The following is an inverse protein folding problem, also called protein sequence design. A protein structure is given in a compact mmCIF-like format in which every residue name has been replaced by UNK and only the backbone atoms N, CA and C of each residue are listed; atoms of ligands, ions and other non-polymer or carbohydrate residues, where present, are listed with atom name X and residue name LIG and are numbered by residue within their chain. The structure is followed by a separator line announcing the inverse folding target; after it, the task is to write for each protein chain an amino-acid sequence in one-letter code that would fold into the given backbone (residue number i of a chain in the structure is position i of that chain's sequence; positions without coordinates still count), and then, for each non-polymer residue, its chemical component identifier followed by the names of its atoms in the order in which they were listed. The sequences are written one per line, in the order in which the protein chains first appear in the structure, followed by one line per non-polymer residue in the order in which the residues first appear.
data_IF_460933132816
#
_entry.id   IF_460933132816
#
_cell.length_a   1.000
_cell.length_b   1.000
_cell.length_c   1.000
_cell.angle_alpha   90.00
_cell.angle_beta   90.00
_cell.angle_gamma   90.00
#
_symmetry.space_group_name_H-M   'P 1'
#
loop_
_entity.id
_entity.type
_entity.pdbx_description
1 polymer ?
#
# COMPACT_ATOMS: atom_id res chain seq x y z
N UNK A 1 -11.89 -12.93 -11.57
CA UNK A 1 -11.87 -13.64 -10.44
C UNK A 1 -11.95 -12.03 -9.59
N UNK A 2 -12.08 -12.30 -8.00
CA UNK A 2 -12.18 -11.18 -7.14
C UNK A 2 -10.44 -10.94 -6.25
N UNK A 3 -10.28 -10.05 -5.95
CA UNK A 3 -8.90 -9.57 -5.00
C UNK A 3 -9.60 -8.36 -3.67
N UNK A 4 -9.44 -9.36 -2.72
CA UNK A 4 -9.94 -8.25 -1.55
C UNK A 4 -8.42 -7.92 -0.95
N UNK A 5 -8.34 -6.68 -0.58
CA UNK A 5 -6.98 -5.88 -0.06
C UNK A 5 -7.29 -4.99 0.91
N UNK A 6 -6.69 -5.05 2.44
CA UNK A 6 -6.69 -3.79 3.35
C UNK A 6 -5.83 -2.69 2.33
N UNK A 7 -6.59 -0.95 2.63
CA UNK A 7 -5.89 -0.26 2.32
C UNK A 7 -6.26 1.11 3.30
N UNK A 8 -5.35 2.25 3.66
CA UNK A 8 -5.85 3.13 4.54
C UNK A 8 -5.26 4.18 4.06
N UNK A 9 -6.21 5.26 4.77
CA UNK A 9 -5.44 6.71 4.66
C UNK A 9 -4.37 7.46 5.39
N UNK A 10 -3.04 7.60 5.02
CA UNK A 10 -1.92 7.98 5.71
C UNK A 10 -1.81 9.54 5.02
N UNK A 11 -1.88 10.37 5.56
CA UNK A 11 -1.70 12.42 5.27
C UNK A 11 -2.52 12.15 3.88
N UNK A 12 -3.61 11.85 4.16
CA UNK A 12 -4.55 12.03 2.85
C UNK A 12 -4.13 11.41 1.29
N UNK A 13 -3.39 10.21 1.83
CA UNK A 13 -2.83 9.35 0.52
C UNK A 13 -2.87 7.61 0.84
N UNK A 14 -3.93 7.47 -0.47
CA UNK A 14 -4.63 5.57 -0.09
C UNK A 14 -3.15 5.02 -0.32
N UNK A 15 -2.80 4.12 0.64
CA UNK A 15 -1.95 3.20 0.45
C UNK A 15 -2.86 1.64 0.83
N UNK A 16 -2.03 0.46 -0.02
CA UNK A 16 -2.41 -0.92 0.39
C UNK A 16 -1.01 -1.13 1.87
N UNK A 17 -2.35 -1.77 2.51
CA UNK A 17 -1.39 -2.42 3.55
C UNK A 17 -0.93 -3.76 2.76
N UNK A 18 0.49 -3.93 3.69
CA UNK A 18 0.98 -5.43 3.24
C UNK A 18 0.82 -6.13 4.02
N UNK A 19 1.20 -5.84 5.63
CA UNK A 19 1.30 -6.33 6.47
C UNK A 19 0.99 -5.17 8.22
N UNK A 20 0.82 -5.91 8.91
CA UNK A 20 1.13 -5.64 10.27
C UNK A 20 2.01 -6.19 11.11
N UNK A 21 2.98 -5.24 11.91
CA UNK A 21 4.10 -6.43 12.51
C UNK A 21 4.03 -5.08 14.02
N UNK A 22 4.71 -5.17 14.92
CA UNK A 22 4.97 -4.95 15.90
C UNK A 22 4.08 -3.20 15.96
N UNK A 23 2.44 -3.24 16.05
CA UNK A 23 1.65 -2.07 16.54
C UNK A 23 2.05 -1.13 15.12
N UNK A 24 2.88 -1.39 13.61
CA UNK A 24 2.84 -0.60 12.83
C UNK A 24 2.24 -1.01 11.57
N UNK A 25 1.62 -0.51 10.46
CA UNK A 25 1.22 -1.37 9.22
C UNK A 25 2.27 -0.67 8.61
N UNK A 26 2.83 -1.77 7.54
CA UNK A 26 3.83 -1.93 6.70
C UNK A 26 2.93 -1.44 5.60
N UNK A 27 3.38 -0.45 4.76
CA UNK A 27 2.52 0.01 3.45
C UNK A 27 3.78 0.00 2.68
N UNK A 28 3.25 -0.58 1.03
CA UNK A 28 3.60 -0.97 0.17
C UNK A 28 3.29 -0.14 -0.71
N UNK A 29 4.18 0.34 -1.92
CA UNK A 29 3.61 1.11 -2.94
C UNK A 29 4.88 0.37 -4.13
N UNK A 30 4.25 0.01 -5.14
CA UNK A 30 4.29 -0.42 -6.04
C UNK A 30 5.17 0.56 -7.75
N UNK A 31 6.43 0.63 -8.13
CA UNK A 31 6.61 1.76 -9.16
C UNK A 31 5.80 1.61 -10.45
N UNK A 32 5.20 0.55 -10.71
CA UNK A 32 4.13 0.48 -11.68
C UNK A 32 3.03 1.62 -11.41
N UNK A 33 2.53 1.49 -10.27
CA UNK A 33 1.14 2.09 -9.86
C UNK A 33 0.64 3.68 -9.24
N UNK A 34 1.96 3.82 -8.31
CA UNK A 34 2.10 5.56 -8.25
C UNK A 34 3.51 6.26 -8.52
N UNK A 35 4.53 5.86 -9.36
CA UNK A 35 5.89 6.12 -9.56
C UNK A 35 6.26 6.77 -8.81
N UNK A 36 7.23 7.39 -8.08
CA UNK A 36 7.93 8.24 -7.94
C UNK A 36 7.55 9.25 -6.97
N UNK A 37 6.63 10.22 -7.02
CA UNK A 37 7.06 11.49 -5.87
C UNK A 37 6.25 10.73 -4.56
N UNK A 38 5.64 9.70 -4.59
CA UNK A 38 4.82 9.35 -3.10
C UNK A 38 6.34 8.76 -2.62
N UNK A 39 7.03 7.76 -2.87
CA UNK A 39 8.07 7.04 -2.63
C UNK A 39 9.08 8.35 -2.06
N UNK A 40 9.24 9.02 -2.48
CA UNK A 40 10.36 9.89 -2.42
C UNK A 40 9.51 11.28 -1.03
N UNK A 41 8.18 11.55 -1.28
CA UNK A 41 7.87 12.06 -0.65
C UNK A 41 7.77 11.72 1.09
N UNK A 42 7.02 10.55 1.38
CA UNK A 42 6.90 10.13 2.47
C UNK A 42 8.20 8.61 3.26
N UNK A 43 9.47 8.75 2.35
CA UNK A 43 10.81 8.03 2.49
C UNK A 43 9.89 6.78 2.41
N UNK A 44 10.26 5.75 1.65
CA UNK A 44 9.74 4.49 1.19
C UNK A 44 10.79 4.25 1.26
N UNK A 45 11.24 2.51 1.72
CA UNK A 45 12.49 2.11 1.64
C UNK A 45 12.09 1.15 0.65
N UNK A 46 13.11 1.13 -0.58
CA UNK A 46 13.83 -0.26 -1.19
C UNK A 46 13.64 -1.35 -0.71
N UNK A 47 13.31 -2.36 -0.69
CA UNK A 47 13.23 -4.02 -0.07
C UNK A 47 13.61 -4.90 -1.51
N UNK A 48 13.26 -4.44 -2.27
CA UNK A 48 13.22 -5.05 -3.75
C UNK A 48 13.47 -4.64 -4.88
N UNK A 49 13.57 -5.44 -6.17
CA UNK A 49 13.61 -4.69 -7.53
C UNK A 49 12.47 -3.42 -7.47
N UNK A 50 11.32 -3.77 -7.50
CA UNK A 50 10.41 -2.92 -7.96
C UNK A 50 9.50 -2.79 -6.69
N UNK A 51 9.95 -2.90 -5.20
CA UNK A 51 9.24 -3.40 -4.25
C UNK A 51 9.76 -2.35 -2.81
N UNK A 52 9.08 -1.40 -2.39
CA UNK A 52 8.86 0.24 -2.01
C UNK A 52 7.66 -0.33 -0.51
N UNK A 53 8.83 -0.17 1.29
CA UNK A 53 7.86 -0.43 1.90
C UNK A 53 8.20 0.66 3.05
N UNK A 54 6.99 1.23 3.65
CA UNK A 54 7.09 1.89 4.46
C UNK A 54 6.42 1.58 5.91
N UNK A 55 7.01 1.51 7.16
CA UNK A 55 6.72 1.24 8.53
C UNK A 55 5.70 2.40 8.75
N UNK A 56 4.70 2.64 8.78
CA UNK A 56 3.80 3.49 9.63
C UNK A 56 3.16 3.57 10.97
N UNK A 57 3.13 4.23 12.26
CA UNK A 57 2.17 3.74 13.25
C UNK A 57 0.94 3.44 12.71
N UNK A 58 -0.20 3.04 13.35
CA UNK A 58 -1.15 2.50 13.15
C UNK A 58 -2.53 3.98 13.86
N UNK A 59 -1.77 4.93 14.62
CA UNK A 59 -2.48 6.02 15.54
C UNK A 59 -2.37 7.35 14.37
N UNK A 60 -1.06 6.84 13.28
CA UNK A 60 -0.82 8.07 12.74
C UNK A 60 -1.90 7.45 11.14
N UNK A 61 -2.51 6.84 11.39
CA UNK A 61 -3.01 6.39 9.75
C UNK A 61 -5.15 6.76 10.32
N UNK A 62 -6.07 7.63 8.94
CA UNK A 62 -6.56 7.85 9.13
C UNK A 62 -8.05 7.38 9.44
N UNK A 63 -7.81 6.06 7.90
CA UNK A 63 -8.86 5.32 7.93
C UNK A 63 -8.18 3.90 7.65
N UNK A 64 -8.82 3.02 7.62
CA UNK A 64 -8.25 1.61 8.09
C UNK A 64 -9.86 0.82 6.81
N UNK A 65 -9.18 0.11 5.48
CA UNK A 65 -10.75 -0.42 5.41
C UNK A 65 -10.09 -1.62 4.35
N UNK A 66 -11.10 -2.25 3.79
CA UNK A 66 -10.92 -3.37 2.48
C UNK A 66 -11.72 -2.78 1.11
N UNK A 67 -10.51 -2.88 0.15
CA UNK A 67 -10.73 -2.99 -1.27
C UNK A 67 -11.34 -3.91 -1.95
N UNK A 68 -12.42 -4.59 -2.37
CA UNK A 68 -12.69 -5.71 -3.78
C UNK A 68 -12.58 -5.26 -4.95
N UNK A 69 -11.94 -5.72 -5.45
CA UNK A 69 -10.96 -5.36 -6.76
C UNK A 69 -11.83 -6.37 -7.62
N UNK A 70 -12.08 -6.34 -8.92
CA UNK A 70 -12.46 -6.93 -9.64
C UNK A 70 -10.98 -7.31 -10.73
N UNK A 71 -10.38 -8.54 -10.84
CA UNK A 71 -9.10 -8.71 -11.52
C UNK A 71 -9.95 -9.06 -12.98
N UNK A 72 -9.49 -8.55 -13.99
CA UNK A 72 -9.82 -9.12 -15.23
C UNK A 72 -9.55 -10.35 -15.41
N UNK A 73 -10.20 -11.04 -16.07
CA UNK A 73 -9.96 -12.52 -17.02
C UNK A 73 -9.07 -12.21 -17.56
N UNK A 74 -8.05 -12.42 -17.95
CA UNK A 74 -7.10 -12.16 -19.48
C UNK A 74 -7.36 -13.87 -20.16
N UNK A 75 -7.97 -14.49 -19.65
CA UNK A 75 -8.16 -15.84 -20.42
C UNK A 75 -9.32 -15.55 -21.43
N UNK A 76 -8.55 -15.76 -22.75
CA UNK A 76 -9.26 -15.93 -23.96
C UNK A 76 -8.66 -16.96 -24.83
#
# INVERSE_FOLDING_TARGET
VYSIKPYCLYQGYEFFILREENGHYILSESHTVTGGPLIEKFDFKRVGKYEYEKAVKKEDVDLVYEKKTLMPNFFK
#
